data_IF_021436686461
#
_entry.id   IF_021436686461
#
_cell.length_a   1.000
_cell.length_b   1.000
_cell.length_c   1.000
_cell.angle_alpha   90.00
_cell.angle_beta   90.00
_cell.angle_gamma   90.00
#
_symmetry.space_group_name_H-M   'P 1'
#
loop_
_entity.id
_entity.type
_entity.pdbx_description
1 polymer ?
#
# COMPACT_ATOMS: atom_id res chain seq x y z
N UNK A 1 30.67 33.91 -28.50
CA UNK A 1 30.14 33.30 -29.61
C UNK A 1 28.97 31.91 -29.20
N UNK A 2 27.80 32.09 -29.28
CA UNK A 2 26.92 31.12 -29.12
C UNK A 2 26.73 30.21 -30.07
N UNK A 3 26.89 28.55 -29.96
CA UNK A 3 26.64 27.63 -30.63
C UNK A 3 25.15 27.15 -29.98
N UNK A 4 24.32 27.73 -31.44
CA UNK A 4 23.11 26.86 -31.10
C UNK A 4 23.10 25.71 -31.73
N UNK A 5 22.76 24.66 -30.66
CA UNK A 5 22.04 23.16 -31.11
C UNK A 5 20.89 23.08 -31.30
N UNK A 6 20.62 22.72 -32.95
CA UNK A 6 19.35 22.42 -33.54
C UNK A 6 18.67 21.32 -32.93
N UNK A 7 17.16 21.38 -32.94
CA UNK A 7 16.26 20.60 -32.49
C UNK A 7 15.93 19.75 -33.85
N UNK A 8 15.58 18.18 -33.78
CA UNK A 8 15.61 18.10 -35.12
C UNK A 8 13.91 18.04 -35.23
N UNK A 9 13.34 17.95 -36.62
CA UNK A 9 11.75 18.16 -36.78
C UNK A 9 11.35 16.44 -37.04
N UNK A 10 9.94 17.15 -36.31
CA UNK A 10 9.09 16.22 -35.75
C UNK A 10 8.50 15.79 -37.79
N UNK A 11 8.21 14.85 -38.10
CA UNK A 11 7.86 14.58 -39.93
C UNK A 11 6.08 14.24 -39.56
N UNK A 12 5.52 14.97 -39.87
CA UNK A 12 3.79 14.60 -40.06
C UNK A 12 4.02 13.10 -41.26
N UNK A 13 3.68 12.15 -40.22
CA UNK A 13 2.97 10.99 -41.26
C UNK A 13 1.18 11.20 -41.24
N UNK A 14 1.42 11.00 -42.38
CA UNK A 14 -0.29 10.60 -42.91
C UNK A 14 -0.58 8.77 -42.76
N UNK A 15 -1.45 9.14 -41.81
CA UNK A 15 -2.48 7.19 -41.96
C UNK A 15 -3.42 7.36 -42.65
N UNK A 16 -3.49 7.07 -43.47
CA UNK A 16 -4.37 6.93 -44.84
C UNK A 16 -5.59 6.12 -44.40
N UNK A 17 -6.84 6.39 -44.15
CA UNK A 17 -8.16 5.41 -43.46
C UNK A 17 -7.94 4.56 -45.09
N UNK A 18 -8.23 3.23 -43.62
CA UNK A 18 -8.83 2.03 -45.16
C UNK A 18 -10.30 2.27 -44.14
N UNK A 19 -11.59 2.51 -45.25
CA UNK A 19 -12.70 1.46 -44.97
C UNK A 19 -13.21 0.06 -45.49
N UNK A 20 -13.57 -0.80 -44.36
CA UNK A 20 -13.51 -2.30 -44.60
C UNK A 20 -14.59 -2.45 -44.53
N UNK A 21 -16.08 -2.84 -45.35
CA UNK A 21 -17.18 -3.45 -45.43
C UNK A 21 -17.38 -4.46 -45.54
N UNK A 22 -17.79 -5.10 -44.80
CA UNK A 22 -17.87 -6.51 -44.72
C UNK A 22 -18.11 -6.70 -43.51
N UNK A 23 -19.81 -7.62 -43.16
CA UNK A 23 -20.65 -8.42 -43.69
C UNK A 23 -21.19 -9.23 -42.48
N UNK A 24 -22.56 -9.02 -42.24
CA UNK A 24 -22.58 -9.68 -41.09
C UNK A 24 -22.60 -11.39 -41.82
N UNK A 25 -22.44 -12.52 -40.73
CA UNK A 25 -23.09 -13.60 -40.42
C UNK A 25 -22.63 -14.35 -39.07
N UNK A 26 -24.25 -14.34 -38.88
CA UNK A 26 -24.72 -14.59 -37.51
C UNK A 26 -24.75 -16.36 -37.79
N UNK A 27 -23.87 -16.83 -37.21
CA UNK A 27 -23.41 -18.47 -37.07
C UNK A 27 -23.93 -18.25 -35.40
N UNK A 28 -25.52 -19.04 -35.75
CA UNK A 28 -25.68 -19.69 -34.07
C UNK A 28 -25.28 -21.32 -33.94
N UNK A 29 -24.22 -20.86 -32.58
CA UNK A 29 -23.72 -22.21 -32.69
C UNK A 29 -25.14 -22.68 -31.72
N UNK A 30 -25.35 -23.96 -31.95
CA UNK A 30 -25.97 -25.09 -30.81
C UNK A 30 -25.00 -25.70 -30.01
N UNK A 31 -25.29 -25.60 -28.64
CA UNK A 31 -24.56 -26.73 -27.89
C UNK A 31 -25.05 -27.81 -27.65
N UNK A 32 -24.79 -28.83 -28.31
CA UNK A 32 -25.72 -29.97 -27.39
C UNK A 32 -25.04 -30.74 -25.98
N UNK A 33 -26.18 -29.91 -25.14
CA UNK A 33 -26.27 -30.58 -23.67
C UNK A 33 -26.17 -32.06 -23.64
N UNK A 34 -24.30 -32.89 -23.07
CA UNK A 34 -24.39 -33.93 -22.78
C UNK A 34 -24.95 -34.10 -21.48
N UNK A 35 -25.76 -34.27 -20.55
CA UNK A 35 -26.24 -34.45 -19.15
C UNK A 35 -25.50 -35.62 -18.59
N UNK A 36 -24.27 -35.40 -18.30
CA UNK A 36 -23.41 -36.60 -17.25
C UNK A 36 -23.61 -35.73 -15.60
N UNK A 37 -24.55 -35.52 -15.06
CA UNK A 37 -24.52 -34.47 -13.67
C UNK A 37 -23.48 -35.28 -12.59
N UNK A 38 -22.19 -34.20 -12.46
CA UNK A 38 -21.34 -33.58 -11.66
C UNK A 38 -22.48 -32.20 -11.40
N UNK A 39 -22.60 -32.13 -9.69
CA UNK A 39 -23.32 -31.68 -9.36
C UNK A 39 -22.11 -30.00 -8.69
N UNK A 40 -22.16 -29.35 -9.61
CA UNK A 40 -21.89 -28.31 -9.72
C UNK A 40 -22.73 -27.44 -9.08
N UNK A 41 -21.63 -27.01 -7.20
CA UNK A 41 -22.00 -25.87 -6.75
C UNK A 41 -22.85 -24.97 -7.13
N UNK A 42 -23.93 -24.45 -6.36
CA UNK A 42 -25.26 -23.77 -6.89
C UNK A 42 -24.75 -22.13 -6.20
N UNK A 43 -23.36 -21.46 -7.19
CA UNK A 43 -23.00 -20.58 -7.09
C UNK A 43 -23.84 -19.40 -7.35
N UNK A 44 -24.82 -19.22 -7.64
CA UNK A 44 -26.07 -17.90 -8.13
C UNK A 44 -25.95 -17.66 -6.28
N UNK A 45 -25.91 -17.71 -5.78
CA UNK A 45 -26.09 -17.30 -4.55
C UNK A 45 -24.86 -16.28 -4.66
N UNK A 46 -23.80 -16.70 -5.04
CA UNK A 46 -22.69 -15.75 -4.91
C UNK A 46 -22.77 -14.33 -5.87
N UNK A 47 -23.55 -14.88 -7.24
CA UNK A 47 -23.79 -13.86 -8.23
C UNK A 47 -24.76 -13.01 -7.61
N UNK A 48 -25.78 -13.45 -7.01
CA UNK A 48 -27.05 -12.25 -6.25
C UNK A 48 -26.70 -11.55 -5.36
N UNK A 49 -24.96 -11.78 -4.71
CA UNK A 49 -24.62 -10.40 -3.89
C UNK A 49 -24.10 -9.38 -4.55
N UNK A 50 -23.48 -9.79 -6.14
CA UNK A 50 -23.38 -8.51 -7.27
C UNK A 50 -24.39 -8.41 -7.45
N UNK A 51 -25.79 -8.39 -7.81
CA UNK A 51 -27.13 -7.94 -8.33
C UNK A 51 -28.00 -7.30 -7.14
N UNK A 52 -27.02 -6.93 -5.96
CA UNK A 52 -27.74 -6.03 -5.20
C UNK A 52 -27.48 -4.51 -5.50
N UNK A 53 -28.71 -3.89 -6.26
CA UNK A 53 -27.75 -2.63 -6.59
C UNK A 53 -27.96 -1.51 -5.41
N UNK A 54 -26.20 -1.52 -5.71
CA UNK A 54 -26.15 -0.37 -4.32
C UNK A 54 -26.13 1.04 -4.65
N UNK A 55 -27.67 1.82 -4.72
CA UNK A 55 -28.03 2.77 -4.15
C UNK A 55 -27.04 3.91 -3.99
N UNK A 56 -25.63 4.67 -4.32
CA UNK A 56 -25.70 5.59 -3.93
C UNK A 56 -24.80 6.71 -3.22
N UNK A 57 -25.57 6.24 -1.56
CA UNK A 57 -25.03 6.67 -0.76
C UNK A 57 -24.03 6.03 0.09
N UNK A 58 -23.38 7.54 1.01
CA UNK A 58 -22.20 7.41 1.88
C UNK A 58 -22.67 6.03 2.50
N UNK A 59 -21.66 4.99 1.76
CA UNK A 59 -21.74 3.55 2.85
C UNK A 59 -21.14 3.98 3.60
N UNK A 60 -21.61 3.71 5.31
CA UNK A 60 -20.73 4.22 6.77
C UNK A 60 -19.73 3.35 6.62
N UNK A 61 -18.31 3.73 7.02
CA UNK A 61 -17.02 2.98 7.33
C UNK A 61 -17.62 1.41 7.74
N UNK A 62 -18.67 1.49 8.26
CA UNK A 62 -18.46 0.25 9.09
C UNK A 62 -19.62 -0.58 8.63
N UNK A 63 -20.08 -0.12 7.35
CA UNK A 63 -21.14 -1.32 6.11
C UNK A 63 -20.18 -1.30 5.12
N UNK A 64 -19.13 -0.77 5.08
CA UNK A 64 -18.34 -1.40 4.30
C UNK A 64 -17.13 -2.15 4.75
N UNK A 65 -16.99 -2.38 6.26
CA UNK A 65 -15.85 -3.45 6.77
C UNK A 65 -17.29 -4.83 6.60
N UNK A 66 -18.17 -4.46 7.10
CA UNK A 66 -18.96 -5.56 7.29
C UNK A 66 -19.20 -6.52 5.83
N UNK A 67 -19.51 -5.92 4.80
CA UNK A 67 -19.53 -6.15 3.43
C UNK A 67 -18.02 -6.91 3.21
N UNK A 68 -17.07 -6.69 2.93
CA UNK A 68 -15.73 -7.23 2.74
C UNK A 68 -15.73 -8.31 3.37
N UNK A 69 -15.80 -8.29 5.48
CA UNK A 69 -15.50 -9.35 5.98
C UNK A 69 -16.42 -10.51 6.14
N UNK A 70 -18.15 -10.29 5.42
CA UNK A 70 -19.27 -10.90 5.09
C UNK A 70 -18.35 -11.92 3.57
N UNK A 71 -17.94 -11.19 2.61
CA UNK A 71 -17.34 -11.49 1.22
C UNK A 71 -16.18 -12.36 2.08
N UNK A 72 -15.26 -11.90 2.61
CA UNK A 72 -14.43 -13.12 2.74
C UNK A 72 -14.58 -14.51 3.57
N UNK A 73 -15.45 -14.21 4.70
CA UNK A 73 -16.20 -14.92 5.31
C UNK A 73 -16.61 -16.36 4.07
N UNK A 74 -18.02 -16.06 3.42
CA UNK A 74 -18.18 -16.95 2.07
C UNK A 74 -17.13 -17.24 1.07
N UNK A 75 -16.00 -16.34 0.95
CA UNK A 75 -14.66 -17.60 -0.05
C UNK A 75 -14.34 -18.33 1.02
N UNK A 76 -14.09 -18.70 2.14
CA UNK A 76 -13.12 -19.24 3.07
C UNK A 76 -14.44 -20.24 3.56
N UNK A 77 -15.85 -20.06 3.65
CA UNK A 77 -16.76 -21.02 3.51
C UNK A 77 -16.64 -22.13 2.02
N UNK A 78 -16.59 -21.24 0.84
CA UNK A 78 -16.78 -21.70 -0.12
C UNK A 78 -15.73 -22.87 -0.28
N UNK A 79 -14.00 -22.50 0.18
CA UNK A 79 -12.93 -23.23 -0.29
C UNK A 79 -13.01 -24.23 0.69
N UNK A 80 -13.63 -23.93 1.94
CA UNK A 80 -13.66 -25.51 2.77
C UNK A 80 -14.72 -26.03 1.79
N UNK A 81 -15.54 -26.01 1.41
CA UNK A 81 -16.81 -27.16 1.19
C UNK A 81 -16.41 -27.19 -0.44
N UNK A 82 -15.87 -26.69 -0.91
CA UNK A 82 -14.99 -27.20 -2.80
C UNK A 82 -14.71 -28.88 -2.83
N UNK A 83 -15.70 -29.47 -3.41
CA UNK A 83 -15.54 -30.83 -3.91
C UNK A 83 -14.60 -31.26 -4.90
N UNK A 84 -14.13 -30.31 -6.13
CA UNK A 84 -13.29 -30.41 -6.93
C UNK A 84 -12.62 -29.56 -7.21
N UNK A 85 -11.92 -29.94 -8.34
CA UNK A 85 -10.51 -28.91 -8.96
C UNK A 85 -11.29 -27.71 -9.66
N UNK A 86 -12.48 -27.66 -10.14
CA UNK A 86 -13.25 -27.27 -10.66
C UNK A 86 -13.81 -25.72 -9.89
N UNK A 87 -14.07 -26.22 -8.46
CA UNK A 87 -14.52 -25.42 -7.47
C UNK A 87 -13.14 -24.02 -6.86
N UNK A 88 -12.60 -25.07 -7.07
CA UNK A 88 -11.52 -24.14 -6.38
C UNK A 88 -10.91 -23.12 -7.59
N UNK A 89 -10.92 -23.45 -8.42
CA UNK A 89 -10.91 -22.34 -10.14
C UNK A 89 -11.88 -21.33 -9.62
N UNK A 90 -13.35 -21.87 -9.37
CA UNK A 90 -14.17 -20.97 -9.77
C UNK A 90 -14.07 -19.97 -8.57
N UNK A 91 -13.52 -20.46 -7.53
CA UNK A 91 -13.54 -19.33 -6.20
C UNK A 91 -12.35 -18.46 -6.41
N UNK A 92 -11.52 -18.50 -7.34
CA UNK A 92 -10.52 -17.63 -8.21
C UNK A 92 -10.89 -16.41 -8.66
N UNK A 93 -12.10 -16.82 -9.35
CA UNK A 93 -12.93 -15.62 -10.16
C UNK A 93 -13.87 -14.70 -9.31
N UNK A 94 -14.39 -15.28 -8.24
CA UNK A 94 -15.13 -14.51 -7.58
C UNK A 94 -14.05 -13.64 -6.42
N UNK A 95 -12.87 -13.89 -6.14
CA UNK A 95 -12.11 -13.52 -5.33
C UNK A 95 -11.59 -12.13 -6.05
N UNK A 96 -11.57 -11.84 -7.24
CA UNK A 96 -11.31 -10.76 -8.13
C UNK A 96 -12.10 -9.78 -8.31
N UNK A 97 -14.18 -10.22 -8.76
CA UNK A 97 -15.06 -9.83 -8.59
C UNK A 97 -15.74 -9.00 -8.18
N UNK A 98 -15.49 -8.81 -6.60
CA UNK A 98 -15.95 -8.46 -5.46
C UNK A 98 -15.69 -7.10 -5.42
N UNK A 99 -15.11 -5.82 -6.42
CA UNK A 99 -14.85 -4.64 -6.54
C UNK A 99 -15.66 -4.36 -7.78
N UNK A 100 -15.91 -3.25 -7.63
CA UNK A 100 -16.85 -2.19 -8.38
C UNK A 100 -15.34 -1.16 -8.34
N UNK A 101 -15.30 -1.16 -9.93
CA UNK A 101 -14.15 0.29 -10.40
C UNK A 101 -14.52 1.46 -10.75
N UNK A 102 -14.00 2.50 -10.20
CA UNK A 102 -14.55 4.12 -10.34
C UNK A 102 -13.84 3.97 -11.51
N UNK A 103 -15.20 4.63 -12.85
CA UNK A 103 -15.21 5.48 -13.85
C UNK A 103 -14.29 6.53 -13.81
N UNK A 104 -15.07 7.57 -12.57
CA UNK A 104 -14.68 8.22 -12.46
C UNK A 104 -14.15 8.64 -11.28
N UNK A 105 -12.75 8.64 -10.13
CA UNK A 105 -12.08 8.30 -9.06
C UNK A 105 -12.51 10.19 -8.10
N UNK A 106 -13.52 10.02 -6.97
CA UNK A 106 -13.82 11.55 -6.54
C UNK A 106 -12.13 11.68 -5.98
N UNK A 107 -12.05 13.24 -5.99
CA UNK A 107 -10.80 14.05 -5.77
C UNK A 107 -11.02 13.49 -4.25
N UNK A 108 -9.57 13.12 -3.22
CA UNK A 108 -9.93 13.34 -1.53
C UNK A 108 -9.24 14.66 -1.00
N UNK A 109 -9.33 14.65 -0.20
CA UNK A 109 -9.01 16.19 0.28
C UNK A 109 -7.54 15.82 0.46
N UNK A 110 -6.57 17.30 0.17
CA UNK A 110 -5.25 16.90 0.37
C UNK A 110 -4.27 17.61 1.64
N UNK A 111 -4.95 17.85 2.49
CA UNK A 111 -4.85 18.64 3.51
C UNK A 111 -4.94 17.77 5.24
N UNK A 112 -4.70 18.20 6.00
CA UNK A 112 -4.26 17.74 7.38
C UNK A 112 -5.93 17.49 8.14
N UNK A 113 -6.88 17.86 7.09
CA UNK A 113 -8.50 17.42 7.18
C UNK A 113 -8.93 15.81 6.37
N UNK A 114 -7.95 15.94 5.76
CA UNK A 114 -8.31 14.49 5.22
C UNK A 114 -7.92 13.49 6.62
N UNK A 115 -6.80 13.75 7.13
CA UNK A 115 -6.60 12.38 8.22
C UNK A 115 -7.86 12.11 9.14
N UNK A 116 -8.32 10.80 9.08
CA UNK A 116 -9.03 10.66 10.48
C UNK A 116 -8.19 9.72 11.63
N UNK A 117 -8.81 9.28 12.55
CA UNK A 117 -7.86 8.71 13.62
C UNK A 117 -8.38 7.36 13.18
N UNK A 118 -7.85 6.29 13.74
CA UNK A 118 -7.94 4.48 13.35
C UNK A 118 -7.59 3.86 13.94
N UNK A 119 -8.58 2.76 14.67
CA UNK A 119 -7.96 2.03 15.60
C UNK A 119 -6.64 0.48 14.81
N UNK A 120 -6.96 0.91 13.63
CA UNK A 120 -5.35 0.04 13.14
C UNK A 120 -4.94 0.83 12.30
N UNK A 121 -3.56 0.77 12.02
CA UNK A 121 -2.77 1.86 11.01
C UNK A 121 -1.85 1.49 10.67
N UNK A 122 -1.47 1.38 9.29
CA UNK A 122 -0.20 1.25 8.38
C UNK A 122 -0.04 2.57 8.64
N UNK A 123 1.59 2.94 8.72
CA UNK A 123 2.25 3.90 8.20
C UNK A 123 3.24 3.50 7.67
N UNK A 124 3.78 3.91 6.45
CA UNK A 124 4.52 3.93 5.90
C UNK A 124 5.38 5.10 5.29
N UNK A 125 6.67 5.63 5.73
CA UNK A 125 7.52 6.50 5.23
C UNK A 125 8.62 6.20 4.33
N UNK A 126 8.62 6.11 2.97
CA UNK A 126 9.81 5.65 2.21
C UNK A 126 9.43 5.69 0.39
N UNK A 127 10.22 4.63 0.37
CA UNK A 127 10.08 4.56 -1.26
C UNK A 127 8.63 3.41 -1.33
N UNK A 128 8.63 3.51 -2.39
CA UNK A 128 7.28 2.56 -3.11
C UNK A 128 6.46 2.15 -2.24
N UNK A 129 5.58 3.52 -1.17
CA UNK A 129 4.43 3.76 -0.60
C UNK A 129 3.55 3.65 -1.02
N UNK A 130 3.27 3.46 -2.79
CA UNK A 130 2.27 2.87 -3.67
C UNK A 130 2.26 1.87 -4.12
N UNK A 131 3.09 0.63 -3.55
CA UNK A 131 3.34 -0.82 -3.77
C UNK A 131 2.70 -1.18 -2.70
N UNK A 132 3.55 -0.62 -1.06
CA UNK A 132 3.10 -1.09 0.39
C UNK A 132 1.50 -0.73 0.31
N UNK A 133 0.93 -0.01 -0.13
CA UNK A 133 -0.31 0.31 -0.14
C UNK A 133 -1.08 -1.03 -1.43
N UNK A 134 -0.46 -1.14 -1.94
CA UNK A 134 -1.21 -2.46 -2.86
C UNK A 134 -0.85 -4.11 -1.87
N UNK A 135 0.05 -4.09 -1.69
CA UNK A 135 0.39 -5.45 -0.47
C UNK A 135 -0.44 -5.31 1.10
N UNK A 136 -0.72 -4.05 1.19
CA UNK A 136 -1.71 -4.08 2.25
C UNK A 136 -3.29 -4.36 1.69
N UNK A 137 -3.58 -3.50 0.85
CA UNK A 137 -4.98 -4.55 0.62
C UNK A 137 -5.17 -5.85 -0.06
N UNK A 138 -3.74 -6.28 -0.72
CA UNK A 138 -3.25 -7.95 -1.31
C UNK A 138 -3.78 -8.59 0.31
N UNK A 139 -3.24 -8.48 1.10
CA UNK A 139 -3.56 -8.80 2.61
C UNK A 139 -4.87 -9.34 2.84
N UNK A 140 -6.00 -8.45 2.25
CA UNK A 140 -7.43 -8.89 2.71
C UNK A 140 -8.09 -10.01 1.42
N UNK A 141 -6.89 -10.43 0.56
CA UNK A 141 -7.07 -11.39 -0.40
C UNK A 141 -7.11 -12.96 -0.11
N UNK A 142 -7.84 -13.83 0.30
CA UNK A 142 -7.60 -15.15 0.73
C UNK A 142 -7.79 -16.28 -0.32
N UNK A 143 -6.48 -16.64 -0.49
CA UNK A 143 -6.52 -17.67 -1.27
C UNK A 143 -6.94 -19.31 -1.25
N UNK A 144 -7.50 -19.80 -1.71
CA UNK A 144 -7.91 -21.32 -1.68
C UNK A 144 -6.86 -22.18 -2.09
N UNK A 145 -6.45 -23.14 -1.14
CA UNK A 145 -5.11 -23.92 -1.03
C UNK A 145 -6.10 -25.34 -0.50
N UNK A 146 -6.64 -26.33 -1.38
CA UNK A 146 -7.22 -27.85 -1.35
C UNK A 146 -5.63 -28.76 -2.06
N UNK A 147 -4.88 -28.80 -2.02
CA UNK A 147 -3.63 -28.87 -2.40
C UNK A 147 -3.38 -30.26 -1.96
N UNK A 148 -3.68 -30.66 -0.65
CA UNK A 148 -4.18 -31.60 0.00
C UNK A 148 -4.49 -32.98 -0.25
N UNK A 149 -5.91 -32.65 -0.58
CA UNK A 149 -6.80 -33.22 -1.31
C UNK A 149 -7.49 -33.54 -2.22
N UNK A 150 -7.78 -32.37 -2.91
CA UNK A 150 -7.92 -31.78 -3.96
C UNK A 150 -7.16 -31.48 -5.37
N UNK A 151 -5.68 -31.66 -5.04
CA UNK A 151 -4.82 -31.30 -5.21
C UNK A 151 -4.57 -29.93 -6.41
N UNK A 152 -5.45 -29.03 -5.51
CA UNK A 152 -6.01 -27.38 -6.20
C UNK A 152 -5.36 -26.58 -5.67
N UNK A 153 -5.38 -25.64 -6.21
CA UNK A 153 -4.76 -24.43 -5.46
C UNK A 153 -4.74 -22.69 -6.16
N UNK A 154 -5.95 -22.03 -5.92
CA UNK A 154 -5.80 -20.50 -6.75
C UNK A 154 -4.36 -19.90 -6.29
N UNK A 155 -4.18 -19.15 -7.46
CA UNK A 155 -3.20 -17.99 -7.36
C UNK A 155 -3.42 -17.40 -6.54
N UNK A 156 -2.55 -16.14 -6.22
CA UNK A 156 -2.74 -15.44 -5.52
C UNK A 156 -3.43 -14.00 -6.04
N UNK A 157 -3.66 -13.10 -5.33
CA UNK A 157 -4.57 -12.36 -5.98
C UNK A 157 -3.76 -10.98 -5.01
N UNK A 158 -3.23 -10.28 -6.39
CA UNK A 158 -2.89 -9.00 -6.69
C UNK A 158 -2.91 -7.76 -7.11
N UNK A 159 -3.41 -6.33 -6.35
CA UNK A 159 -3.63 -4.83 -6.49
C UNK A 159 -2.77 -4.55 -7.41
N UNK A 160 -2.61 -4.74 -8.67
CA UNK A 160 -1.68 -3.60 -9.28
C UNK A 160 -1.96 -2.62 -9.65
N UNK A 161 -1.09 -1.40 -8.68
CA UNK A 161 -1.38 -0.15 -8.63
C UNK A 161 -1.32 0.84 -9.81
N UNK A 162 -0.56 0.41 -10.57
CA UNK A 162 -0.29 0.99 -12.14
C UNK A 162 -1.75 0.74 -12.78
N UNK A 163 -1.91 -0.50 -13.03
CA UNK A 163 -2.87 -0.62 -14.03
C UNK A 163 -4.55 -0.66 -12.95
N UNK A 164 -4.14 -0.54 -11.59
CA UNK A 164 -5.64 -0.47 -10.87
C UNK A 164 -6.32 -1.50 -11.13
N UNK A 165 -5.92 -2.72 -11.06
CA UNK A 165 -6.87 -3.86 -11.19
C UNK A 165 -6.51 -5.31 -10.39
N UNK A 166 -6.92 -6.19 -9.99
CA UNK A 166 -6.89 -7.43 -9.64
C UNK A 166 -6.13 -8.33 -10.28
N UNK A 167 -5.15 -9.02 -10.26
CA UNK A 167 -4.41 -9.61 -11.18
C UNK A 167 -4.13 -10.56 -10.21
N UNK A 168 -3.57 -11.72 -11.45
CA UNK A 168 -3.15 -12.70 -10.57
C UNK A 168 -1.22 -13.08 -10.41
N UNK A 169 -1.09 -13.20 -9.29
CA UNK A 169 0.57 -13.71 -8.69
C UNK A 169 1.20 -14.80 -8.53
N UNK A 170 1.84 -15.20 -9.23
CA UNK A 170 2.56 -16.34 -8.81
C UNK A 170 2.94 -16.88 -7.55
N UNK A 171 3.55 -15.64 -6.96
CA UNK A 171 3.77 -15.95 -5.40
C UNK A 171 3.25 -14.86 -4.76
N UNK A 172 3.18 -14.95 -3.53
CA UNK A 172 2.73 -13.86 -2.29
C UNK A 172 3.97 -13.20 -2.40
N UNK A 173 4.03 -11.62 -2.40
CA UNK A 173 5.18 -10.92 -1.70
C UNK A 173 5.05 -11.28 -0.23
N UNK A 174 6.47 -11.17 0.58
CA UNK A 174 6.56 -11.53 2.21
C UNK A 174 6.50 -10.19 2.97
N UNK A 175 5.77 -9.08 2.45
CA UNK A 175 5.27 -8.24 3.25
C UNK A 175 3.72 -8.61 3.44
N UNK A 176 3.34 -8.95 2.13
CA UNK A 176 1.74 -8.95 2.58
C UNK A 176 1.49 -10.19 3.05
N UNK A 177 2.31 -11.58 2.82
CA UNK A 177 2.74 -12.66 3.88
C UNK A 177 2.76 -12.15 5.36
N UNK A 178 3.70 -11.39 5.97
CA UNK A 178 3.80 -10.57 7.12
C UNK A 178 2.35 -10.31 7.97
N UNK A 179 1.53 -9.07 6.66
CA UNK A 179 0.44 -8.33 7.07
C UNK A 179 -0.48 -9.51 7.18
N UNK A 180 -1.29 -10.61 6.68
CA UNK A 180 -1.86 -11.22 6.90
C UNK A 180 -1.49 -12.03 8.30
N UNK A 181 -0.57 -12.71 8.62
CA UNK A 181 -0.35 -12.85 10.23
C UNK A 181 -0.27 -11.87 10.97
N UNK A 182 -0.08 -10.62 10.64
CA UNK A 182 -0.28 -9.66 11.83
C UNK A 182 -2.06 -9.42 12.15
N UNK A 183 -2.43 -8.74 10.75
CA UNK A 183 -3.88 -8.83 10.91
C UNK A 183 -4.83 -9.62 11.76
N UNK A 184 -4.50 -11.00 11.70
CA UNK A 184 -5.16 -12.06 11.64
C UNK A 184 -4.82 -12.34 13.53
N UNK A 185 -3.88 -11.87 14.10
CA UNK A 185 -3.94 -11.92 15.57
C UNK A 185 -4.84 -11.13 15.98
N UNK A 186 -5.80 -9.80 15.64
CA UNK A 186 -6.56 -8.83 15.92
C UNK A 186 -7.91 -9.59 15.60
N UNK A 187 -8.15 -10.86 14.90
CA UNK A 187 -9.39 -11.44 14.49
C UNK A 187 -9.27 -12.37 13.08
N UNK A 188 -9.62 -13.40 13.29
CA UNK A 188 -9.65 -14.14 12.48
C UNK A 188 -10.37 -13.73 10.68
N UNK A 189 -11.04 -12.86 10.61
CA UNK A 189 -11.79 -11.95 10.12
C UNK A 189 -11.15 -10.58 9.68
N UNK A 190 -10.24 -10.72 10.78
CA UNK A 190 -9.36 -8.95 10.81
C UNK A 190 -8.97 -8.31 9.26
N UNK A 191 -8.98 -7.26 8.90
CA UNK A 191 -8.07 -7.30 7.34
C UNK A 191 -7.96 -5.60 7.23
N UNK A 192 -7.73 -5.08 5.54
CA UNK A 192 -7.59 -4.40 5.59
C UNK A 192 -8.21 -3.13 5.63
N UNK A 193 -9.62 -3.66 5.86
CA UNK A 193 -11.02 -2.41 5.55
C UNK A 193 -11.13 -2.20 7.63
N UNK A 194 -10.22 -2.67 8.00
CA UNK A 194 -10.24 -2.83 9.52
C UNK A 194 -8.94 -1.59 9.99
N UNK A 195 -7.99 -0.97 8.33
CA UNK A 195 -6.46 -0.12 8.69
C UNK A 195 -7.18 0.40 8.01
N UNK A 196 -6.64 2.05 8.70
CA UNK A 196 -6.25 3.42 7.49
C UNK A 196 -4.31 3.16 7.00
N UNK A 197 -4.27 3.26 6.20
CA UNK A 197 -3.00 3.31 5.43
C UNK A 197 -2.20 4.94 5.17
N UNK A 198 -1.10 5.29 5.75
CA UNK A 198 -0.72 6.60 5.78
C UNK A 198 0.30 6.46 5.16
N UNK A 199 0.62 7.01 3.63
CA UNK A 199 1.91 7.09 3.53
C UNK A 199 2.56 8.40 3.16
N UNK A 200 3.96 8.51 3.41
CA UNK A 200 4.71 9.75 3.42
C UNK A 200 5.66 9.74 2.35
N UNK A 201 5.97 10.25 1.35
CA UNK A 201 6.82 10.64 0.44
C UNK A 201 6.92 11.68 -0.20
N UNK A 202 8.72 11.72 -0.25
CA UNK A 202 8.81 13.76 -0.13
C UNK A 202 9.17 13.97 -1.54
N UNK A 203 9.39 13.30 -2.30
CA UNK A 203 10.00 13.32 -3.91
C UNK A 203 8.73 13.72 -4.79
N UNK A 204 8.78 14.93 -5.02
CA UNK A 204 7.41 15.47 -5.89
C UNK A 204 6.73 14.82 -7.28
N UNK A 205 7.73 14.24 -7.94
CA UNK A 205 7.83 13.28 -8.93
C UNK A 205 6.49 12.34 -8.80
N UNK A 206 6.39 11.66 -7.42
CA UNK A 206 5.57 10.60 -7.22
C UNK A 206 4.05 11.33 -6.70
N UNK A 207 3.84 12.62 -6.62
CA UNK A 207 2.96 13.24 -6.10
C UNK A 207 1.34 13.36 -6.63
N UNK A 208 1.22 13.41 -8.22
CA UNK A 208 0.27 13.08 -8.99
C UNK A 208 -0.12 11.35 -8.67
N UNK A 209 0.66 10.85 -8.79
CA UNK A 209 0.68 9.38 -9.60
C UNK A 209 0.20 8.80 -7.85
N UNK A 210 0.62 9.15 -6.73
CA UNK A 210 0.13 8.55 -5.41
C UNK A 210 -1.28 8.83 -5.46
N UNK A 211 -1.09 10.75 -5.35
CA UNK A 211 -2.45 11.10 -5.57
C UNK A 211 -3.70 10.14 -5.81
N UNK A 212 -3.39 9.91 -7.10
CA UNK A 212 -4.33 9.02 -8.07
C UNK A 212 -4.52 7.94 -7.91
N UNK A 213 -3.72 7.12 -6.89
CA UNK A 213 -3.72 5.81 -6.27
C UNK A 213 -5.12 6.02 -5.46
N UNK A 214 -4.62 7.15 -4.11
CA UNK A 214 -5.95 7.59 -2.95
C UNK A 214 -6.92 7.70 -3.78
N UNK A 215 -7.43 8.44 -4.86
CA UNK A 215 -8.85 8.80 -5.45
C UNK A 215 -9.31 7.51 -5.53
N UNK A 216 -8.59 6.60 -6.09
CA UNK A 216 -9.24 5.71 -7.05
C UNK A 216 -9.81 4.87 -5.79
N UNK A 217 -8.39 4.20 -5.06
CA UNK A 217 -8.63 3.50 -4.25
C UNK A 217 -10.11 4.08 -3.02
N UNK A 218 -10.17 4.67 -2.95
CA UNK A 218 -10.94 5.51 -1.60
C UNK A 218 -12.82 5.63 -2.52
N UNK A 219 -12.43 5.47 -4.00
CA UNK A 219 -13.53 5.63 -4.67
C UNK A 219 -13.96 3.92 -5.36
N UNK A 220 -13.05 3.17 -5.13
CA UNK A 220 -13.66 1.67 -4.94
C UNK A 220 -14.93 1.60 -4.00
N UNK A 221 -16.16 0.08 -4.90
CA UNK A 221 -16.83 -0.44 -3.69
C UNK A 221 -16.74 -2.00 -3.92
N UNK A 222 -17.27 -2.56 -2.68
CA UNK A 222 -16.82 -2.00 -1.35
C UNK A 222 -15.56 -1.42 -1.14
N UNK A 223 -14.80 -0.13 -0.78
CA UNK A 223 -13.53 0.18 -0.43
C UNK A 223 -12.16 -0.96 -0.10
N UNK A 224 -11.51 -1.40 -0.34
CA UNK A 224 -10.43 -2.86 0.28
C UNK A 224 -9.48 -2.10 1.41
N UNK A 225 -9.60 -0.85 2.09
CA UNK A 225 -9.24 -0.64 3.48
C UNK A 225 -10.32 0.65 3.55
N UNK A 226 -9.60 0.90 4.81
CA UNK A 226 -11.01 1.51 5.44
C UNK A 226 -10.84 3.30 5.26
N UNK A 227 -9.16 3.43 5.26
CA UNK A 227 -8.70 4.61 5.00
C UNK A 227 -7.37 5.05 4.31
N UNK A 228 -6.88 5.62 3.11
CA UNK A 228 -6.05 5.59 2.60
C UNK A 228 -5.49 7.32 2.55
N UNK A 229 -4.46 7.92 2.96
CA UNK A 229 -3.97 9.28 2.78
C UNK A 229 -2.64 9.56 2.43
N UNK A 230 -1.97 10.02 1.56
CA UNK A 230 -0.32 10.07 1.21
C UNK A 230 0.04 11.62 1.67
N UNK A 231 1.07 11.60 2.65
CA UNK A 231 1.00 13.33 2.54
C UNK A 231 2.61 12.92 1.85
N UNK A 232 2.21 13.79 0.46
CA UNK A 232 3.22 13.83 -0.68
C UNK A 232 3.77 15.60 -0.07
N UNK A 233 5.09 15.46 -0.87
CA UNK A 233 5.57 16.57 -0.20
C UNK A 233 6.29 16.79 1.19
N UNK A 234 6.30 15.56 1.64
CA UNK A 234 6.29 15.15 2.74
C UNK A 234 8.03 14.12 3.49
N UNK A 235 8.37 14.00 4.25
CA UNK A 235 9.47 13.12 4.49
C UNK A 235 9.29 12.82 6.06
N UNK A 236 9.51 12.06 6.62
CA UNK A 236 10.11 11.57 8.10
C UNK A 236 11.41 11.61 8.53
N UNK A 237 11.01 12.52 9.43
CA UNK A 237 12.28 13.47 10.13
C UNK A 237 12.79 13.29 11.38
N UNK A 238 13.49 13.66 12.16
CA UNK A 238 13.98 13.47 13.31
C UNK A 238 13.43 14.99 14.24
N UNK A 239 12.87 15.70 13.38
CA UNK A 239 12.00 16.68 14.22
C UNK A 239 10.67 17.27 12.86
N UNK A 240 9.91 17.71 13.68
CA UNK A 240 8.26 18.11 12.83
C UNK A 240 8.40 19.52 12.07
N UNK A 241 8.44 19.99 10.61
CA UNK A 241 8.50 21.56 10.59
C UNK A 241 9.52 21.23 9.16
N UNK A 242 9.35 22.77 8.12
CA UNK A 242 9.97 21.97 7.01
C UNK A 242 11.65 21.80 6.55
N UNK A 243 11.67 21.03 6.08
CA UNK A 243 13.63 20.42 5.74
C UNK A 243 13.39 20.63 4.43
N UNK A 244 14.81 19.98 4.40
CA UNK A 244 15.38 19.55 2.77
C UNK A 244 15.21 18.15 2.00
N UNK A 245 14.84 17.49 1.16
CA UNK A 245 14.58 16.07 0.53
C UNK A 245 15.48 16.75 -0.35
N UNK A 246 17.17 15.93 -0.70
CA UNK A 246 18.21 16.12 -1.94
C UNK A 246 17.83 15.08 -2.70
N UNK A 247 17.25 15.45 -4.13
CA UNK A 247 16.94 14.59 -4.84
C UNK A 247 17.47 13.78 -5.42
N UNK A 248 17.61 12.70 -5.98
CA UNK A 248 17.97 11.37 -6.71
C UNK A 248 17.78 12.14 -8.43
N UNK A 249 18.26 12.53 -8.96
CA UNK A 249 17.80 12.73 -10.39
C UNK A 249 18.77 11.75 -11.03
N UNK A 250 19.24 10.80 -11.28
CA UNK A 250 19.75 9.72 -12.07
C UNK A 250 19.42 8.30 -11.92
N UNK A 251 19.31 7.70 -10.93
CA UNK A 251 18.46 6.51 -10.59
C UNK A 251 16.86 6.52 -11.40
N UNK A 252 16.72 6.64 -12.74
CA UNK A 252 15.25 7.11 -13.23
C UNK A 252 14.51 5.21 -13.32
N UNK A 253 15.79 4.64 -13.84
CA UNK A 253 14.79 2.86 -13.46
C UNK A 253 14.89 2.86 -12.62
N UNK A 254 15.13 2.87 -11.50
CA UNK A 254 14.87 2.59 -9.94
C UNK A 254 13.71 3.03 -9.57
N UNK A 255 12.88 4.10 -9.62
CA UNK A 255 12.36 5.35 -9.66
C UNK A 255 12.90 6.14 -8.17
N UNK A 256 13.79 6.62 -8.92
CA UNK A 256 14.83 7.95 -7.97
C UNK A 256 14.90 7.61 -6.58
N UNK A 257 15.15 5.74 -5.76
CA UNK A 257 15.01 5.74 -4.50
C UNK A 257 16.16 6.22 -3.67
N UNK A 258 17.22 6.80 -4.21
CA UNK A 258 17.95 7.70 -3.85
C UNK A 258 17.94 8.90 -3.17
N UNK A 259 16.72 9.46 -3.07
CA UNK A 259 16.38 10.61 -2.66
C UNK A 259 16.27 10.81 -0.95
N UNK A 260 16.86 11.72 -0.53
CA UNK A 260 17.65 11.38 0.83
C UNK A 260 17.67 12.47 1.75
N UNK A 261 17.13 13.29 3.08
CA UNK A 261 17.39 14.15 4.07
C UNK A 261 18.96 14.27 3.89
N UNK A 262 19.77 13.30 3.91
CA UNK A 262 21.40 13.55 3.65
C UNK A 262 21.83 14.35 2.44
N UNK A 263 22.43 14.92 2.57
CA UNK A 263 23.56 16.25 1.21
C UNK A 263 24.46 14.45 0.99
N UNK A 264 24.39 14.23 1.78
CA UNK A 264 26.00 13.06 1.72
C UNK A 264 25.63 11.82 0.82
N UNK A 265 24.28 12.05 0.50
CA UNK A 265 24.24 10.15 0.25
C UNK A 265 24.86 10.04 -0.91
N UNK A 266 25.04 8.86 -1.34
CA UNK A 266 25.68 9.05 -2.62
C UNK A 266 25.03 8.97 -3.52
N UNK A 267 23.62 8.87 -3.96
CA UNK A 267 23.13 8.86 -5.23
C UNK A 267 22.75 10.49 -5.31
N UNK A 268 22.72 10.97 -4.32
CA UNK A 268 22.05 12.89 -4.41
C UNK A 268 23.90 13.51 -4.78
N UNK A 269 24.56 12.97 -4.42
CA UNK A 269 25.81 13.60 -4.29
C UNK A 269 26.12 13.17 -5.98
N UNK A 270 25.95 11.98 -6.91
CA UNK A 270 26.16 11.47 -8.64
C UNK A 270 25.21 12.24 -8.54
N UNK A 271 23.93 12.47 -8.45
CA UNK A 271 23.32 13.48 -9.16
C UNK A 271 23.62 14.92 -8.93
N UNK A 272 24.43 15.76 -8.42
CA UNK A 272 24.73 16.91 -7.97
C UNK A 272 26.12 17.38 -8.78
N UNK A 273 26.79 15.80 -9.19
CA UNK A 273 27.74 15.71 -9.53
C UNK A 273 27.52 15.70 -11.32
N UNK A 274 26.91 14.65 -11.40
CA UNK A 274 26.38 14.58 -13.17
C UNK A 274 25.52 16.20 -13.90
N UNK A 275 24.51 16.67 -12.63
CA UNK A 275 24.25 18.20 -12.90
C UNK A 275 25.33 18.87 -13.30
N UNK A 276 26.08 19.15 -13.05
CA UNK A 276 27.25 20.03 -12.75
C UNK A 276 26.94 21.16 -11.58
N UNK A 277 26.38 20.80 -10.56
CA UNK A 277 25.39 21.53 -9.72
C UNK A 277 25.69 21.12 -8.09
N UNK A 278 25.82 22.04 -6.61
CA UNK A 278 25.79 21.57 -5.43
C UNK A 278 24.47 20.72 -5.17
N UNK A 279 24.47 20.07 -4.58
CA UNK A 279 23.08 19.09 -4.42
C UNK A 279 22.02 20.36 -3.37
N UNK A 280 22.28 21.11 -3.03
CA UNK A 280 21.93 22.74 -2.27
C UNK A 280 20.51 22.66 -3.47
N UNK A 281 20.87 22.61 -4.84
CA UNK A 281 20.14 23.36 -5.77
C UNK A 281 19.44 22.53 -6.57
N UNK A 282 19.75 20.84 -6.06
CA UNK A 282 18.67 19.53 -6.72
C UNK A 282 17.81 19.12 -5.10
N UNK A 283 17.33 20.32 -4.22
CA UNK A 283 16.78 19.42 -2.97
C UNK A 283 15.92 20.51 -3.34
N UNK A 284 14.22 19.56 -2.48
CA UNK A 284 13.25 20.05 -2.68
C UNK A 284 12.75 20.49 -1.08
N UNK A 285 11.86 21.70 -0.81
CA UNK A 285 11.60 22.12 0.44
C UNK A 285 10.08 20.76 0.16
N UNK A 286 10.45 20.26 1.49
CA UNK A 286 8.99 19.40 2.00
C UNK A 286 9.06 19.46 3.56
N UNK A 287 7.99 18.69 3.72
CA UNK A 287 7.43 19.38 5.47
C UNK A 287 8.28 17.44 5.83
N UNK A 288 8.63 17.59 7.15
CA UNK A 288 9.34 16.87 8.10
C UNK A 288 8.17 16.22 8.88
N UNK A 289 8.03 15.14 9.16
CA UNK A 289 7.03 14.29 10.53
C UNK A 289 7.85 13.45 10.80
N UNK A 290 7.97 13.47 12.45
CA UNK A 290 8.54 12.64 13.22
C UNK A 290 6.97 11.14 13.10
N UNK A 291 7.87 10.43 13.90
CA UNK A 291 6.91 9.24 13.87
C UNK A 291 5.47 9.49 14.93
N UNK A 292 5.96 10.10 16.41
CA UNK A 292 4.82 10.70 16.80
C UNK A 292 3.83 11.35 16.55
N UNK A 293 3.96 12.81 16.21
CA UNK A 293 2.96 13.65 15.37
C UNK A 293 2.22 12.92 14.50
N UNK A 294 2.60 11.84 13.22
CA UNK A 294 1.92 11.00 12.85
C UNK A 294 1.16 10.11 13.50
N UNK A 295 1.57 9.33 14.42
CA UNK A 295 0.37 8.73 15.72
C UNK A 295 -0.23 9.22 16.40
N UNK A 296 -0.27 10.27 17.06
CA UNK A 296 -1.69 11.60 17.52
C UNK A 296 -2.01 11.94 16.41
N UNK A 297 -1.67 11.99 14.74
CA UNK A 297 -2.89 12.48 14.15
C UNK A 297 -4.00 11.29 13.73
N UNK A 298 -3.28 10.21 13.89
CA UNK A 298 -3.92 8.82 12.74
C UNK A 298 -4.32 7.66 13.77
N UNK A 299 -4.13 7.47 15.29
CA UNK A 299 -4.47 6.77 16.09
C UNK A 299 -5.35 7.00 17.03
N UNK A 300 -6.81 6.37 16.98
CA UNK A 300 -7.64 6.50 17.78
C UNK A 300 -6.81 6.75 19.45
N UNK A 301 -6.53 6.05 19.44
CA UNK A 301 -5.63 6.17 21.33
C UNK A 301 -5.12 6.92 21.57
N UNK A 302 -4.71 8.43 20.29
CA UNK A 302 -4.23 9.67 21.07
C UNK A 302 -5.35 10.31 21.19
N UNK A 303 -6.69 10.00 20.60
CA UNK A 303 -7.35 11.07 20.47
C UNK A 303 -8.16 11.36 22.25
N UNK A 304 -7.75 12.89 22.27
CA UNK A 304 -8.38 13.17 23.48
C UNK A 304 -9.76 12.74 24.13
N UNK A 305 -10.66 12.74 23.09
CA UNK A 305 -12.34 12.30 23.62
C UNK A 305 -12.05 10.77 23.25
N UNK A 306 -11.47 9.49 23.04
CA UNK A 306 -11.50 8.83 23.14
C UNK A 306 -11.40 8.02 24.48
N UNK A 307 -13.16 6.94 24.41
CA UNK A 307 -12.57 6.18 25.70
C UNK A 307 -11.56 5.25 26.27
N UNK A 308 -11.84 4.95 27.44
CA UNK A 308 -11.05 3.78 27.73
C UNK A 308 -10.51 2.89 27.30
N UNK A 309 -11.59 1.78 26.71
CA UNK A 309 -11.66 1.01 25.73
C UNK A 309 -11.40 1.19 24.57
N UNK A 310 -11.67 2.57 23.69
CA UNK A 310 -11.06 3.18 22.32
C UNK A 310 -9.54 3.35 22.52
N UNK A 311 -8.87 3.47 23.72
CA UNK A 311 -7.20 3.67 23.80
C UNK A 311 -6.30 2.38 24.11
N UNK A 312 -7.11 1.33 24.22
CA UNK A 312 -6.35 0.01 23.59
C UNK A 312 -6.74 -1.45 22.79
N UNK A 313 -5.75 -2.24 23.03
CA UNK A 313 -6.07 -3.23 21.66
C UNK A 313 -5.86 -2.84 20.32
N UNK A 314 -5.68 -1.32 19.66
CA UNK A 314 -4.77 -0.65 18.46
C UNK A 314 -3.57 -1.35 18.12
N UNK A 315 -3.52 -1.20 16.80
CA UNK A 315 -2.75 -1.57 16.47
C UNK A 315 -1.46 -0.48 15.60
N UNK A 316 -0.68 -0.55 15.59
CA UNK A 316 0.58 0.02 14.76
C UNK A 316 1.37 -1.02 13.77
N UNK A 317 1.00 -1.07 12.62
CA UNK A 317 2.66 -1.15 11.38
C UNK A 317 3.19 -0.38 11.01
N UNK A 318 4.47 -0.01 11.30
CA UNK A 318 5.04 1.14 10.67
C UNK A 318 6.49 0.57 10.18
N UNK A 319 6.35 0.93 8.81
CA UNK A 319 7.48 0.66 7.64
C UNK A 319 7.91 1.79 7.82
N UNK A 320 9.46 1.75 7.42
CA UNK A 320 10.35 2.76 6.99
C UNK A 320 11.82 2.13 6.20
N UNK A 321 11.71 3.17 5.00
CA UNK A 321 12.58 2.99 4.00
C UNK A 321 12.89 4.30 3.51
N UNK A 322 13.56 5.22 4.13
CA UNK A 322 13.83 6.32 3.77
C UNK A 322 15.14 6.84 3.68
N UNK A 323 16.30 6.06 2.76
CA UNK A 323 17.60 6.36 2.64
C UNK A 323 18.39 7.04 3.51
N UNK A 324 18.51 6.48 4.69
CA UNK A 324 18.96 7.25 5.95
C UNK A 324 18.45 8.22 7.42
N UNK A 325 17.35 8.61 6.38
CA UNK A 325 16.22 9.28 7.38
C UNK A 325 15.75 8.58 8.29
N UNK A 326 15.55 7.18 8.18
CA UNK A 326 15.41 5.85 9.60
C UNK A 326 16.39 5.90 10.86
N UNK A 327 17.36 6.96 10.72
CA UNK A 327 18.21 6.98 11.60
C UNK A 327 17.77 8.15 13.04
N UNK A 328 17.26 9.37 12.67
CA UNK A 328 17.32 10.44 13.11
C UNK A 328 15.74 10.59 13.46
N UNK A 329 15.01 9.82 12.65
CA UNK A 329 13.60 9.13 12.60
C UNK A 329 13.28 8.21 13.98
N UNK A 330 13.98 7.47 14.08
CA UNK A 330 14.44 6.22 14.91
C UNK A 330 14.66 6.47 16.25
N UNK A 331 15.83 7.71 16.30
CA UNK A 331 16.13 8.20 17.56
C UNK A 331 15.39 9.52 18.40
N UNK A 332 14.88 10.07 17.05
CA UNK A 332 13.38 10.83 18.07
C UNK A 332 12.12 10.01 18.68
N UNK A 333 11.76 8.66 18.25
CA UNK A 333 11.00 8.57 18.58
C UNK A 333 11.52 7.55 19.74
N UNK A 334 12.57 7.42 19.91
CA UNK A 334 13.09 6.55 21.23
C UNK A 334 13.33 8.04 22.59
N UNK A 335 13.47 9.03 21.84
CA UNK A 335 13.42 10.34 22.58
C UNK A 335 12.25 10.84 23.41
N UNK A 336 11.57 10.87 22.42
CA UNK A 336 9.96 11.15 22.61
C UNK A 336 8.98 10.60 23.51
N UNK A 337 9.43 8.31 23.04
CA UNK A 337 8.85 7.93 23.80
C UNK A 337 7.44 7.85 23.44
N UNK A 338 6.65 8.28 21.87
CA UNK A 338 5.12 8.31 22.31
C UNK A 338 5.02 6.58 21.69
N UNK A 339 5.94 5.54 21.21
CA UNK A 339 5.93 4.40 20.87
C UNK A 339 5.65 3.57 21.74
N UNK A 340 6.83 3.93 23.17
CA UNK A 340 6.31 3.14 24.34
C UNK A 340 5.10 3.71 24.91
N UNK A 341 4.65 5.14 25.05
CA UNK A 341 3.48 5.51 25.37
C UNK A 341 2.15 4.60 24.65
N UNK A 342 2.48 4.43 23.84
CA UNK A 342 1.32 3.49 22.94
C UNK A 342 1.36 2.10 23.04
N UNK A 343 2.15 1.14 23.31
CA UNK A 343 2.54 -0.09 24.06
C UNK A 343 2.06 -0.45 25.47
N UNK A 344 2.55 0.46 25.60
CA UNK A 344 2.09 0.94 27.83
C UNK A 344 0.47 0.79 28.13
N UNK A 345 -0.29 1.47 26.84
CA UNK A 345 -1.99 1.40 27.07
C UNK A 345 -2.13 0.03 26.47
N UNK A 346 -1.65 -0.69 26.17
CA UNK A 346 -2.11 -1.99 25.51
C UNK A 346 -2.51 -2.27 24.24
N UNK A 347 -1.82 -1.73 23.65
CA UNK A 347 -1.77 -1.79 22.01
C UNK A 347 -0.19 -2.25 21.32
N UNK A 348 -0.71 -2.62 20.24
CA UNK A 348 0.51 -3.22 19.58
C UNK A 348 1.48 -2.62 18.48
N UNK A 349 2.76 -2.15 18.34
CA UNK A 349 3.63 -1.17 17.51
C UNK A 349 4.23 -3.03 17.11
N UNK A 350 4.35 -2.94 15.61
CA UNK A 350 4.84 -4.13 14.53
C UNK A 350 5.53 -2.73 13.65
N UNK A 351 7.03 -2.71 13.85
CA UNK A 351 7.76 -2.30 12.65
C UNK A 351 8.76 -3.13 11.69
N UNK A 352 8.73 -2.42 10.32
CA UNK A 352 9.59 -3.05 9.68
C UNK A 352 10.77 -1.70 9.43
N UNK A 353 11.69 -2.13 9.80
CA UNK A 353 12.61 -0.98 8.88
C UNK A 353 14.09 -1.43 8.56
N UNK A 354 14.26 -0.92 7.21
CA UNK A 354 15.27 -0.91 6.29
C UNK A 354 15.94 -0.04 6.71
N UNK A 355 17.23 -0.13 7.04
CA UNK A 355 18.58 0.37 7.48
C UNK A 355 19.87 0.94 6.57
N UNK A 356 20.03 1.26 6.10
CA UNK A 356 21.03 2.51 5.15
C UNK A 356 22.31 2.17 5.80
N UNK A 357 23.36 1.51 5.08
CA UNK A 357 24.72 1.58 5.62
C UNK A 357 25.16 3.14 5.69
N UNK A 358 26.07 3.47 6.17
CA UNK A 358 26.80 4.63 6.26
C UNK A 358 27.91 4.68 5.04
N UNK A 359 28.10 4.02 4.08
CA UNK A 359 28.39 4.00 2.76
C UNK A 359 27.40 4.62 1.73
N UNK A 360 26.39 4.30 2.18
CA UNK A 360 25.17 5.08 1.63
C UNK A 360 24.66 6.11 1.60
N UNK A 361 24.83 6.11 3.36
CA UNK A 361 23.46 7.46 3.59
C UNK A 361 25.12 8.51 4.03
N UNK A 362 25.91 8.19 4.17
CA UNK A 362 27.41 8.80 4.72
C UNK A 362 27.68 8.89 6.03
N UNK A 363 28.28 9.44 6.79
CA UNK A 363 29.18 9.72 8.15
C UNK A 363 27.90 10.37 9.04
N UNK A 364 26.92 9.44 9.95
CA UNK A 364 25.68 10.38 10.68
C UNK A 364 26.20 10.00 12.07
N UNK A 365 25.81 10.49 12.88
CA UNK A 365 26.12 9.82 14.74
C UNK A 365 24.97 9.05 15.21
N UNK A 366 24.00 8.78 14.34
CA UNK A 366 22.95 7.59 14.81
C UNK A 366 23.26 6.88 14.42
N UNK A 367 23.91 6.52 12.88
CA UNK A 367 24.01 5.14 12.07
C UNK A 367 24.67 4.16 13.46
N UNK A 368 25.71 5.06 14.51
CA UNK A 368 26.06 3.46 15.63
C UNK A 368 25.20 3.41 16.54
N UNK A 369 24.43 4.30 16.63
CA UNK A 369 23.27 3.62 17.80
C UNK A 369 22.32 3.21 17.53
N UNK A 370 22.10 2.32 16.10
CA UNK A 370 21.05 1.54 15.73
C UNK A 370 20.51 0.47 16.71
N UNK A 371 21.57 0.18 17.39
CA UNK A 371 21.36 -1.27 18.53
C UNK A 371 20.67 -0.90 19.37
N UNK A 372 21.49 0.20 19.91
CA UNK A 372 20.79 0.91 21.37
C UNK A 372 19.53 1.43 21.19
N UNK A 373 19.27 2.15 20.24
CA UNK A 373 17.84 2.70 19.87
C UNK A 373 16.65 1.15 19.80
N UNK A 374 16.71 0.42 18.94
CA UNK A 374 16.53 -0.87 19.12
C UNK A 374 16.03 -1.40 20.25
N UNK A 375 16.96 -1.82 20.87
CA UNK A 375 16.83 -2.54 22.49
C UNK A 375 16.13 -1.43 23.27
N UNK A 376 16.46 -0.03 23.03
CA UNK A 376 15.07 0.79 24.38
C UNK A 376 13.74 0.45 23.93
N UNK A 377 13.21 0.51 22.22
CA UNK A 377 12.01 -0.24 21.80
C UNK A 377 11.53 -0.76 21.99
N UNK A 378 12.50 -2.10 22.14
CA UNK A 378 11.78 -3.56 22.47
C UNK A 378 11.83 -3.46 23.77
N UNK A 379 12.20 -2.96 24.67
CA UNK A 379 12.49 -3.39 26.42
C UNK A 379 11.06 -2.28 26.55
N UNK A 380 10.40 -1.38 26.10
CA UNK A 380 8.59 -1.28 26.28
C UNK A 380 8.16 -1.93 25.59
N UNK A 381 8.43 -2.99 24.21
CA UNK A 381 7.19 -3.78 23.95
C UNK A 381 6.93 -3.70 22.65
N UNK A 382 7.53 -2.83 22.19
CA UNK A 382 7.71 -2.06 20.29
C UNK A 382 8.32 -3.64 19.85
N UNK A 383 7.97 -4.22 18.65
CA UNK A 383 8.43 -5.12 18.27
C UNK A 383 9.19 -5.07 16.84
N UNK A 384 10.15 -4.88 16.89
CA UNK A 384 11.21 -4.96 15.13
C UNK A 384 10.76 -6.43 14.43
N UNK A 385 10.28 -6.44 12.99
CA UNK A 385 9.88 -7.28 12.03
C UNK A 385 11.20 -7.14 10.97
N UNK A 386 11.84 -8.49 10.99
CA UNK A 386 12.54 -8.39 9.51
C UNK A 386 11.68 -8.71 8.16
N UNK A 387 12.06 -7.61 7.27
CA UNK A 387 11.72 -7.48 5.96
C UNK A 387 13.31 -8.20 4.95
N UNK A 388 12.86 -8.95 4.08
CA UNK A 388 14.09 -9.38 3.40
C UNK A 388 14.11 -8.19 2.24
N UNK A 389 15.51 -7.78 2.03
CA UNK A 389 15.54 -6.95 1.20
C UNK A 389 14.90 -6.41 0.30
N UNK A 390 14.73 -7.65 -0.65
CA UNK A 390 13.14 -7.83 -1.71
C UNK A 390 12.06 -7.70 -1.75
N UNK A 391 11.77 -7.48 -0.62
CA UNK A 391 10.62 -7.24 -0.85
C UNK A 391 9.70 -6.41 -1.76
N UNK A 392 10.24 -5.53 -2.17
CA UNK A 392 9.41 -4.17 -3.11
C UNK A 392 9.68 -4.48 -4.62
#
# INVERSE_FOLDING_TARGET
MVKIINRPKLSNGSSTFYAVIGGLAVTSIILFSLSGGVGVPDFSSLENLQGSSYSGALVSHAENGIALKSWRKKLREACENAKSESDVLAIEKINKLGFEYPSNPVAQPRNDNAVIRCKHVVMDFGANIGDTSGHVIDSGMIPCDRTKDLKAKTSFVHFDVKTKRFENAANRNPLTHNLVNLMTKFGALTGPEDYCYYGVEGNPVFTQRLQAIEDFVMSMRPRPIQHMHFFTESVGAGEDGMTKLYLDTVNTDQNFWGSSIFKDHQDVRKSAEEAGKSADTIAADVMGYTIGTLMRKTLIAFDPAASPEEKKGNHLVLKVDIEGGEYPLLHQAVEEGTLCEFTKMGNTADLFIEFHSARVTGKHDYVGKTKQMKEALEKCGVTFRNLAAWWA
#
